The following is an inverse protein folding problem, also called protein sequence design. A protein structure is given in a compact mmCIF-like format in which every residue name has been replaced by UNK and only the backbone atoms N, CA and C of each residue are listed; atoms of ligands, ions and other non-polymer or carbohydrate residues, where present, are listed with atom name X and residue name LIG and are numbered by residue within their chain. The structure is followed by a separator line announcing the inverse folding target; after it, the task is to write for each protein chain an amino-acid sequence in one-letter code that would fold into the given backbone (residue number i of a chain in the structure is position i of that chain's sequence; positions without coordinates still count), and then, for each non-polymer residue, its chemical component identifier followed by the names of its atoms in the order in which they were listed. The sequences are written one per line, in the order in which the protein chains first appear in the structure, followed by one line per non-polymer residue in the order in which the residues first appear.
data_IF_115393944303
#
_entry.id   IF_115393944303
#
_cell.length_a   1.000
_cell.length_b   1.000
_cell.length_c   1.000
_cell.angle_alpha   90.00
_cell.angle_beta   90.00
_cell.angle_gamma   90.00
#
_symmetry.space_group_name_H-M   'P 1'
#
loop_
_entity.id
_entity.type
_entity.pdbx_description
1 polymer ?
#
# COMPACT_ATOMS: atom_id res chain seq x y z
N UNK A 1 15.48 -20.20 3.54
CA UNK A 1 14.34 -19.27 4.67
C UNK A 1 13.65 -19.35 3.94
N UNK A 2 12.54 -19.63 5.05
CA UNK A 2 10.96 -20.03 5.12
C UNK A 2 10.48 -19.07 4.92
N UNK A 3 9.79 -19.04 3.25
CA UNK A 3 8.91 -18.09 2.63
C UNK A 3 7.14 -18.13 3.60
N UNK A 4 6.46 -16.90 4.16
CA UNK A 4 5.10 -17.04 4.27
C UNK A 4 4.16 -15.95 3.39
N UNK A 5 3.28 -16.49 3.43
CA UNK A 5 1.94 -15.99 2.99
C UNK A 5 1.47 -15.16 3.96
N UNK A 6 1.20 -13.76 3.37
CA UNK A 6 0.42 -12.75 4.52
C UNK A 6 -0.59 -11.88 3.48
N UNK A 7 -1.64 -11.46 4.23
CA UNK A 7 -2.71 -10.17 3.58
C UNK A 7 -1.35 -8.65 4.31
N UNK A 8 -1.24 -8.09 2.92
CA UNK A 8 -0.88 -6.86 3.70
C UNK A 8 -1.77 -5.67 3.29
N UNK A 9 -1.87 -4.63 4.01
CA UNK A 9 -2.89 -3.43 3.63
C UNK A 9 -2.38 -2.40 3.20
N UNK A 10 -1.82 -1.45 1.90
CA UNK A 10 -1.47 -0.82 1.73
C UNK A 10 -2.44 0.45 1.17
N UNK A 11 -2.33 1.83 2.03
CA UNK A 11 -2.74 3.19 1.40
C UNK A 11 -1.89 4.22 0.76
N UNK A 12 -2.59 3.74 -0.71
CA UNK A 12 -1.79 4.68 -1.68
C UNK A 12 -2.69 6.06 -2.06
N UNK A 13 -1.83 6.76 -2.97
CA UNK A 13 -2.14 8.23 -3.29
C UNK A 13 -2.19 8.44 -4.94
N UNK A 14 -3.15 8.41 -5.30
CA UNK A 14 -2.55 8.90 -7.15
C UNK A 14 -2.92 10.16 -7.15
N UNK A 15 -1.03 10.55 -7.85
CA UNK A 15 -0.84 11.96 -7.59
C UNK A 15 -0.95 12.33 -8.96
N UNK A 16 -0.77 11.70 -10.34
CA UNK A 16 -0.77 12.12 -11.36
C UNK A 16 -1.26 11.13 -12.44
N UNK A 17 -1.79 11.47 -13.63
CA UNK A 17 -2.31 10.37 -14.62
C UNK A 17 -1.76 10.89 -15.43
N UNK A 18 -0.83 10.45 -16.40
CA UNK A 18 -0.34 11.08 -17.73
C UNK A 18 0.04 10.21 -18.67
N UNK A 19 -1.63 9.85 -19.79
CA UNK A 19 -1.40 9.16 -20.48
C UNK A 19 -1.67 7.94 -20.00
N UNK A 20 -1.09 7.44 -20.18
CA UNK A 20 -1.13 5.42 -19.96
C UNK A 20 -0.12 5.37 -18.40
N UNK A 21 0.16 6.33 -17.44
CA UNK A 21 1.18 6.51 -16.75
C UNK A 21 0.51 6.75 -15.65
N UNK A 22 0.54 6.09 -14.88
CA UNK A 22 -0.20 6.53 -13.15
C UNK A 22 0.68 6.70 -11.83
N UNK A 23 1.05 7.86 -11.48
CA UNK A 23 2.47 7.83 -10.46
C UNK A 23 1.59 7.31 -9.02
N UNK A 24 1.91 6.92 -8.37
CA UNK A 24 0.95 5.71 -7.12
C UNK A 24 2.26 5.74 -5.70
N UNK A 25 1.67 6.90 -4.72
CA UNK A 25 2.73 7.39 -3.58
C UNK A 25 1.95 5.86 -2.86
N UNK A 26 2.58 5.42 -2.34
CA UNK A 26 2.28 4.84 -0.75
C UNK A 26 2.52 5.38 0.19
N UNK A 27 1.84 5.53 1.45
CA UNK A 27 1.25 6.25 2.07
C UNK A 27 1.22 5.91 3.60
N UNK A 28 0.85 4.79 3.92
CA UNK A 28 0.91 3.83 4.81
C UNK A 28 0.65 2.30 4.49
N UNK A 29 0.93 1.85 5.27
CA UNK A 29 1.26 0.06 5.07
C UNK A 29 1.06 -0.95 6.38
N UNK A 30 0.23 -1.52 6.67
CA UNK A 30 -0.40 -2.23 7.94
C UNK A 30 -0.55 -3.76 7.28
N UNK A 31 -0.32 -4.88 8.56
CA UNK A 31 -0.79 -6.06 8.59
C UNK A 31 -2.22 -6.45 9.25
N UNK A 32 -2.76 -5.46 9.43
CA UNK A 32 -3.84 -5.68 9.54
C UNK A 32 -5.34 -4.75 9.53
N UNK A 33 -6.44 -5.62 8.52
CA UNK A 33 -7.22 -4.47 7.87
C UNK A 33 -7.62 -3.81 8.55
N UNK A 34 -8.00 -3.84 9.95
CA UNK A 34 -8.60 -2.31 11.05
C UNK A 34 -8.15 -1.45 10.77
N UNK A 35 -6.49 -1.91 11.24
CA UNK A 35 -5.89 -0.97 11.23
C UNK A 35 -5.57 0.24 10.13
N UNK A 36 -5.55 -1.14 9.27
CA UNK A 36 -5.55 0.21 7.54
C UNK A 36 -6.60 0.98 7.32
N UNK A 37 -8.26 0.07 7.36
CA UNK A 37 -8.99 0.78 7.50
C UNK A 37 -9.10 2.20 8.57
N UNK A 38 -9.38 2.22 9.89
CA UNK A 38 -8.84 3.10 10.37
C UNK A 38 -7.83 4.30 9.81
N UNK A 39 -6.84 4.02 9.66
CA UNK A 39 -5.71 4.79 9.21
C UNK A 39 -6.55 5.88 7.72
N UNK A 40 -6.80 5.00 6.91
CA UNK A 40 -7.83 5.58 5.70
C UNK A 40 -8.24 6.51 5.85
N UNK A 41 -9.64 6.21 6.60
CA UNK A 41 -11.05 6.96 7.11
C UNK A 41 -10.34 8.47 8.13
N UNK A 42 -9.24 8.51 8.57
CA UNK A 42 -8.64 9.35 9.19
C UNK A 42 -7.85 10.13 8.09
N UNK A 43 -6.97 9.72 7.17
CA UNK A 43 -6.59 10.37 6.22
C UNK A 43 -8.09 10.90 4.99
N UNK A 44 -8.94 10.47 5.09
CA UNK A 44 -9.94 10.97 4.95
C UNK A 44 -10.55 12.72 4.93
N UNK A 45 -10.83 12.09 6.54
CA UNK A 45 -11.34 13.35 7.25
C UNK A 45 -9.94 14.59 6.76
N UNK A 46 -8.44 13.93 7.10
CA UNK A 46 -7.74 15.03 6.94
C UNK A 46 -7.59 15.74 5.79
N UNK A 47 -8.28 15.08 4.44
CA UNK A 47 -7.70 15.40 3.23
C UNK A 47 -8.42 16.86 2.58
N UNK A 48 -7.83 17.94 2.44
CA UNK A 48 -7.67 19.10 1.65
C UNK A 48 -6.73 19.30 0.79
N UNK A 49 -6.38 17.35 0.02
CA UNK A 49 -5.37 17.15 -1.02
C UNK A 49 -5.95 17.54 -2.03
N UNK A 50 -4.98 18.51 -2.84
CA UNK A 50 -5.27 18.00 -4.30
C UNK A 50 -4.40 16.44 -4.85
N UNK A 51 -5.52 15.68 -5.09
CA UNK A 51 -5.28 14.39 -4.71
C UNK A 51 -6.00 13.83 -5.77
N UNK A 52 -5.55 13.05 -7.02
CA UNK A 52 -6.30 12.29 -8.03
C UNK A 52 -7.60 11.14 -7.48
N UNK A 53 -6.95 10.58 -6.20
CA UNK A 53 -7.69 9.56 -5.36
C UNK A 53 -7.12 8.95 -4.24
N UNK A 54 -8.20 8.16 -3.31
CA UNK A 54 -7.08 7.33 -2.25
C UNK A 54 -7.36 6.21 -2.28
N UNK A 55 -6.47 5.10 -1.92
CA UNK A 55 -6.75 3.62 -2.51
C UNK A 55 -6.31 3.02 -1.29
N UNK A 56 -7.51 2.40 -0.58
CA UNK A 56 -7.08 1.13 0.52
C UNK A 56 -7.06 -0.05 -0.29
N UNK A 57 -5.98 -0.87 -0.35
CA UNK A 57 -5.85 -1.89 -1.13
C UNK A 57 -5.03 -3.52 0.10
N UNK A 58 -5.63 -4.53 -0.47
CA UNK A 58 -4.91 -5.70 0.32
C UNK A 58 -4.57 -6.35 -0.99
N UNK A 59 -2.86 -6.78 -0.62
CA UNK A 59 -2.35 -7.43 -1.51
C UNK A 59 -1.96 -8.55 -0.39
N UNK A 60 -2.29 -9.78 -0.91
CA UNK A 60 -1.58 -10.84 -0.53
C UNK A 60 -0.37 -11.36 -1.00
N UNK A 61 0.82 -11.03 -0.28
CA UNK A 61 2.37 -11.38 -0.46
C UNK A 61 2.84 -12.55 -0.24
N UNK A 62 3.13 -13.39 -1.09
CA UNK A 62 4.47 -14.29 -0.52
C UNK A 62 5.93 -13.98 -0.31
N UNK A 63 6.61 -13.58 1.23
CA UNK A 63 8.06 -13.31 1.20
C UNK A 63 8.79 -14.13 2.23
N UNK A 64 10.00 -14.15 2.33
CA UNK A 64 10.58 -14.17 3.84
C UNK A 64 10.39 -13.15 4.94
N UNK A 65 10.21 -13.40 5.65
CA UNK A 65 9.78 -12.83 7.31
C UNK A 65 11.00 -11.44 7.31
N UNK A 66 12.00 -11.18 6.79
CA UNK A 66 12.48 -10.00 6.82
C UNK A 66 12.06 -9.16 5.64
N UNK A 67 11.22 -9.59 4.61
CA UNK A 67 11.20 -8.95 3.76
C UNK A 67 9.75 -8.04 4.58
N UNK A 68 8.75 -9.07 5.49
CA UNK A 68 7.42 -7.60 6.19
C UNK A 68 8.46 -7.06 6.90
N UNK A 69 9.37 -7.79 8.07
CA UNK A 69 10.29 -6.78 9.01
C UNK A 69 10.37 -5.46 8.27
N UNK A 70 10.77 -5.29 7.04
CA UNK A 70 11.76 -4.36 6.82
C UNK A 70 10.05 -3.21 6.01
N UNK A 71 9.24 -3.80 4.96
CA UNK A 71 7.96 -3.53 4.76
C UNK A 71 7.52 -2.63 5.69
N UNK A 72 7.09 -3.02 7.00
CA UNK A 72 6.62 -2.83 7.83
C UNK A 72 7.07 -1.59 9.00
N UNK A 73 8.64 -1.13 8.85
CA UNK A 73 9.19 -0.39 9.79
C UNK A 73 10.26 0.49 8.95
N UNK A 74 10.18 0.53 7.25
CA UNK A 74 10.69 1.67 6.76
C UNK A 74 9.89 1.74 5.12
N UNK A 75 9.26 1.52 5.15
CA UNK A 75 8.52 1.04 3.48
C UNK A 75 8.03 2.79 2.98
N UNK A 76 8.59 3.70 3.61
CA UNK A 76 8.83 5.10 3.34
C UNK A 76 9.96 5.45 2.55
N UNK A 77 11.37 4.24 3.17
CA UNK A 77 12.90 4.94 2.64
C UNK A 77 13.29 3.08 1.80
N UNK A 78 12.24 2.72 1.63
CA UNK A 78 12.73 1.18 0.68
C UNK A 78 12.86 1.68 -0.77
N UNK A 79 13.79 1.38 -1.37
CA UNK A 79 13.97 1.32 -2.29
C UNK A 79 13.37 0.62 -3.15
N UNK A 80 12.84 1.45 -4.73
CA UNK A 80 12.23 0.60 -5.45
C UNK A 80 12.25 -0.61 -5.96
N UNK A 81 13.93 -1.04 -5.85
CA UNK A 81 13.89 -2.69 -6.29
C UNK A 81 13.25 -3.65 -5.29
N UNK A 82 13.19 -2.80 -3.74
CA UNK A 82 12.48 -3.83 -2.67
C UNK A 82 11.65 -4.45 -3.40
N UNK A 83 10.67 -3.92 -3.92
CA UNK A 83 9.30 -4.20 -4.10
C UNK A 83 9.30 -5.00 -5.45
N UNK A 84 9.99 -5.17 -5.90
CA UNK A 84 10.54 -6.69 -7.23
C UNK A 84 11.05 -7.67 -6.44
N UNK A 85 11.20 -7.48 -5.21
CA UNK A 85 11.18 -9.09 -4.25
C UNK A 85 10.00 -9.55 -4.22
N UNK A 86 9.06 -8.85 -3.80
CA UNK A 86 7.05 -9.36 -3.53
C UNK A 86 7.30 -9.78 -4.53
N UNK A 87 6.40 -11.44 -4.30
CA UNK A 87 5.64 -12.19 -5.27
C UNK A 87 4.01 -11.60 -4.78
N UNK A 88 3.15 -11.50 -5.69
CA UNK A 88 1.55 -10.72 -5.19
C UNK A 88 1.31 -12.43 -5.59
N UNK A 89 -0.01 -12.89 -4.83
CA UNK A 89 -0.43 -14.05 -5.18
C UNK A 89 -2.00 -13.55 -5.64
N UNK A 90 -2.55 -12.54 -5.10
CA UNK A 90 -4.05 -11.85 -5.02
C UNK A 90 -3.67 -10.23 -4.87
N UNK A 91 -4.52 -9.28 -5.54
CA UNK A 91 -4.79 -8.47 -5.30
C UNK A 91 -6.46 -7.80 -4.72
N UNK A 92 -6.76 -6.90 -4.38
CA UNK A 92 -8.24 -6.81 -4.23
C UNK A 92 -7.94 -4.95 -3.68
N UNK A 93 -8.79 -3.98 -4.33
CA UNK A 93 -9.36 -2.90 -3.82
C UNK A 93 -10.46 -3.04 -2.91
N UNK A 94 -9.98 -2.26 -1.53
CA UNK A 94 -11.11 -2.43 -0.48
C UNK A 94 -11.75 -1.16 -0.47
N UNK A 95 -11.51 -0.22 -0.76
CA UNK A 95 -11.66 1.31 -0.91
C UNK A 95 -11.22 2.36 -1.81
N UNK A 96 -11.83 3.22 -2.27
CA UNK A 96 -11.20 4.07 -2.91
C UNK A 96 -12.42 5.35 -3.05
N UNK A 97 -11.22 6.66 -2.85
CA UNK A 97 -11.87 7.64 -2.86
C UNK A 97 -11.37 8.40 -3.81
N UNK A 98 -11.79 9.37 -5.08
CA UNK A 98 -12.00 10.39 -6.31
C UNK A 98 -11.90 11.24 -5.58
N UNK A 99 -10.90 12.30 -6.00
CA UNK A 99 -10.97 13.59 -5.53
C UNK A 99 -11.23 14.52 -6.68
#
# INVERSE_FOLDING_TARGET
MSQETRSIYFIEETQSIEGAYVEVQTLYVADNEEDAKKAYEDMLKQSKRKSFGLLLNEYVIKADQSYFMQLMRAWKKLPSDFYRKMQVLTYRPLAEYQG
#
